data_IF_927674807219
#
_entry.id   IF_927674807219
#
_cell.length_a   1.000
_cell.length_b   1.000
_cell.length_c   1.000
_cell.angle_alpha   90.00
_cell.angle_beta   90.00
_cell.angle_gamma   90.00
#
_symmetry.space_group_name_H-M   'P 1'
#
loop_
_entity.id
_entity.type
_entity.pdbx_description
1 polymer ?
#
# COMPACT_ATOMS: atom_id res chain seq x y z
N UNK A 1 17.75 32.92 -10.74
CA UNK A 1 17.65 31.41 -11.18
C UNK A 1 17.79 30.40 -10.34
N UNK A 2 16.57 30.41 -9.82
CA UNK A 2 15.93 29.46 -8.83
C UNK A 2 15.69 28.18 -9.62
N UNK A 3 16.74 27.39 -9.13
CA UNK A 3 16.67 25.78 -9.65
C UNK A 3 15.86 25.37 -8.73
N UNK A 4 14.84 24.25 -10.08
CA UNK A 4 14.09 23.34 -9.97
C UNK A 4 14.19 22.48 -8.23
N UNK A 5 13.64 22.26 -7.22
CA UNK A 5 13.72 21.46 -6.10
C UNK A 5 13.54 19.94 -6.67
N UNK A 6 14.44 18.49 -6.64
CA UNK A 6 13.94 17.62 -7.28
C UNK A 6 12.93 17.53 -6.43
N UNK A 7 11.60 16.93 -7.97
CA UNK A 7 10.72 16.14 -7.06
C UNK A 7 10.69 15.11 -6.28
N UNK A 8 10.72 14.60 -4.89
CA UNK A 8 10.55 13.23 -4.67
C UNK A 8 10.19 12.79 -5.39
N UNK A 9 10.95 11.81 -5.64
CA UNK A 9 10.88 9.94 -6.50
C UNK A 9 9.66 9.60 -5.91
N UNK A 10 8.33 9.06 -6.13
CA UNK A 10 7.75 8.40 -6.14
C UNK A 10 7.62 7.02 -5.47
N UNK A 11 6.68 6.61 -4.69
CA UNK A 11 6.62 5.40 -3.42
C UNK A 11 7.01 4.36 -4.34
N UNK A 12 6.78 3.82 -5.52
CA UNK A 12 7.28 2.64 -6.63
C UNK A 12 8.38 2.88 -7.00
N UNK A 13 8.55 4.15 -7.38
CA UNK A 13 10.13 4.13 -7.79
C UNK A 13 11.44 3.91 -6.67
N UNK A 14 10.93 4.34 -5.22
CA UNK A 14 11.73 3.48 -4.43
C UNK A 14 11.70 1.81 -4.04
N UNK A 15 10.27 1.26 -4.46
CA UNK A 15 10.27 0.33 -3.98
C UNK A 15 10.57 -0.72 -5.36
N UNK A 16 11.16 -0.18 -6.63
CA UNK A 16 11.63 -0.80 -7.44
C UNK A 16 13.23 -1.56 -7.11
N UNK A 17 14.22 -0.64 -6.38
CA UNK A 17 14.96 -0.67 -6.05
C UNK A 17 15.22 -1.79 -4.65
N UNK A 18 13.86 -2.65 -4.25
CA UNK A 18 14.23 -3.74 -3.34
C UNK A 18 13.93 -5.06 -4.26
N UNK A 19 14.60 -5.97 -3.66
CA UNK A 19 14.20 -7.33 -4.09
C UNK A 19 13.56 -7.84 -3.17
N UNK A 20 12.16 -8.34 -4.14
CA UNK A 20 11.09 -9.53 -3.76
C UNK A 20 11.44 -10.54 -4.09
N UNK A 21 10.43 -11.87 -3.42
CA UNK A 21 10.70 -13.08 -3.31
C UNK A 21 9.18 -13.29 -3.80
N UNK A 22 8.14 -12.91 -4.39
CA UNK A 22 6.86 -13.05 -4.14
C UNK A 22 6.26 -14.69 -4.43
N UNK A 23 5.48 -15.00 -2.97
CA UNK A 23 5.24 -16.37 -2.76
C UNK A 23 3.13 -16.05 -3.15
N UNK A 24 3.68 -16.51 -4.97
CA UNK A 24 2.24 -16.30 -5.33
C UNK A 24 1.18 -17.24 -5.14
N UNK A 25 -0.01 -16.50 -5.62
CA UNK A 25 -1.21 -17.35 -5.32
C UNK A 25 -1.38 -17.07 -3.32
N UNK A 26 -0.18 -17.33 -2.98
CA UNK A 26 -0.44 -17.07 -0.95
C UNK A 26 -0.55 -15.77 -0.27
N UNK A 27 -1.52 -14.98 -0.77
CA UNK A 27 -1.01 -13.76 0.26
C UNK A 27 -1.44 -13.13 1.51
N UNK A 28 -0.04 -12.84 1.95
CA UNK A 28 0.31 -12.99 3.61
C UNK A 28 -0.79 -12.02 4.41
N UNK A 29 -1.41 -11.10 3.39
CA UNK A 29 -2.22 -10.21 4.08
C UNK A 29 -3.78 -10.18 3.71
N UNK A 30 -4.68 -10.15 4.04
CA UNK A 30 -6.37 -10.69 3.44
C UNK A 30 -6.87 -9.29 4.62
N UNK A 31 -7.85 -8.64 3.61
CA UNK A 31 -8.61 -8.01 4.02
C UNK A 31 -10.29 -8.61 4.66
N UNK A 32 -10.45 -8.63 5.42
CA UNK A 32 -11.69 -9.21 6.24
C UNK A 32 -12.80 -8.65 5.60
N UNK A 33 -13.82 -8.81 4.60
CA UNK A 33 -14.58 -7.75 4.15
C UNK A 33 -15.50 -7.99 4.42
N UNK A 34 -16.36 -6.67 5.15
CA UNK A 34 -17.30 -6.46 5.37
C UNK A 34 -18.66 -5.53 4.26
N UNK A 35 -20.10 -5.07 4.63
CA UNK A 35 -20.68 -4.72 3.89
C UNK A 35 -20.01 -3.33 3.13
N UNK A 36 -19.70 -2.80 4.59
CA UNK A 36 -18.72 -1.33 4.32
C UNK A 36 -17.36 -1.24 4.69
N UNK A 37 -16.32 -0.52 4.36
CA UNK A 37 -15.31 -0.86 4.37
C UNK A 37 -15.23 0.58 5.83
N UNK A 38 -14.21 -0.04 7.31
CA UNK A 38 -14.17 0.67 7.91
C UNK A 38 -13.13 1.72 8.30
N UNK A 39 -13.47 2.13 9.12
CA UNK A 39 -12.46 3.76 8.71
C UNK A 39 -10.67 3.62 9.35
N UNK A 40 -10.95 2.15 9.93
CA UNK A 40 -9.92 1.58 9.61
C UNK A 40 -9.38 1.70 8.50
N UNK A 41 -9.34 0.68 7.91
CA UNK A 41 -9.09 0.06 6.00
C UNK A 41 -9.23 1.17 5.50
N UNK A 42 -9.93 1.98 5.41
CA UNK A 42 -9.86 3.24 5.01
C UNK A 42 -8.63 4.02 5.21
N UNK A 43 -8.10 4.29 6.26
CA UNK A 43 -6.57 5.09 6.91
C UNK A 43 -5.39 4.27 6.72
N UNK A 44 -5.65 3.15 5.76
CA UNK A 44 -4.60 2.80 5.52
C UNK A 44 -4.09 2.46 4.00
N UNK A 45 -5.10 3.78 3.18
CA UNK A 45 -4.46 4.06 1.91
C UNK A 45 -3.39 5.36 2.03
N UNK A 46 -3.57 5.87 3.73
CA UNK A 46 -2.49 6.91 3.81
C UNK A 46 -1.08 6.30 4.75
N UNK A 47 -1.30 4.98 5.63
CA UNK A 47 -0.64 4.82 6.78
C UNK A 47 0.42 3.50 6.10
N UNK A 48 -0.43 2.92 5.08
CA UNK A 48 0.77 1.84 4.14
C UNK A 48 2.01 2.89 3.76
N UNK A 49 3.37 2.53 4.09
CA UNK A 49 4.50 2.67 4.02
C UNK A 49 5.28 2.63 2.32
N UNK A 50 4.07 1.33 1.89
CA UNK A 50 4.79 1.07 0.77
C UNK A 50 3.37 1.45 -0.15
N UNK A 51 2.61 1.82 0.06
CA UNK A 51 1.15 2.43 -0.85
C UNK A 51 0.44 0.92 -1.07
N UNK A 52 0.48 -0.44 -0.20
CA UNK A 52 -0.39 -1.37 -1.13
C UNK A 52 -1.97 -1.06 -0.71
N UNK A 53 -2.71 -0.24 -0.31
CA UNK A 53 -4.06 0.15 0.01
C UNK A 53 -4.43 0.96 -1.43
N UNK A 54 -5.07 0.55 -1.79
CA UNK A 54 -5.90 1.74 -2.55
C UNK A 54 -7.46 1.93 -2.85
N UNK A 55 -7.81 3.07 -2.62
CA UNK A 55 -9.57 3.24 -2.80
C UNK A 55 -10.12 2.92 -4.74
N UNK A 56 -10.48 1.99 -5.04
CA UNK A 56 -11.09 1.58 -6.09
C UNK A 56 -12.35 2.86 -6.36
N UNK A 57 -12.79 2.87 -8.16
CA UNK A 57 -14.05 3.50 -8.49
C UNK A 57 -15.32 2.84 -7.73
N UNK A 58 -15.33 1.92 -6.99
CA UNK A 58 -16.62 1.49 -6.55
C UNK A 58 -16.35 2.45 -5.05
N UNK A 59 -15.62 2.73 -4.61
CA UNK A 59 -14.98 3.20 -3.15
C UNK A 59 -14.64 2.32 -2.47
N UNK A 60 -14.24 1.13 -2.63
CA UNK A 60 -13.91 0.48 -1.86
C UNK A 60 -12.19 0.08 -1.69
N UNK A 61 -11.72 0.24 -0.57
CA UNK A 61 -10.24 -0.34 -0.63
C UNK A 61 -10.07 -1.84 -1.22
N UNK A 62 -9.15 -1.77 -2.15
CA UNK A 62 -8.19 -3.49 -2.80
C UNK A 62 -6.71 -3.05 -2.22
N UNK A 63 -6.39 -4.06 -2.43
CA UNK A 63 -4.60 -4.54 -1.30
C UNK A 63 -3.83 -5.21 -2.32
N UNK A 64 -2.81 -4.44 -2.71
CA UNK A 64 -1.95 -5.18 -4.01
C UNK A 64 -0.51 -5.26 -3.00
N UNK A 65 0.22 -6.92 -2.59
CA UNK A 65 1.23 -7.13 -1.86
C UNK A 65 2.70 -7.38 -2.32
N UNK A 66 2.75 -6.81 -3.71
CA UNK A 66 3.95 -7.13 -4.47
C UNK A 66 4.95 -6.39 -3.62
N UNK A 67 4.59 -5.26 -3.33
CA UNK A 67 5.10 -4.42 -3.17
C UNK A 67 5.81 -4.18 -1.51
N UNK A 68 4.45 -5.36 -0.22
CA UNK A 68 4.84 -4.82 0.58
C UNK A 68 6.40 -4.96 1.71
N UNK A 69 6.24 -4.50 2.12
CA UNK A 69 7.50 -4.50 3.10
C UNK A 69 7.32 -5.21 4.72
N UNK A 70 6.11 -5.37 5.04
CA UNK A 70 6.37 -6.49 5.76
C UNK A 70 6.26 -5.75 7.35
N UNK A 71 5.98 -4.54 6.85
CA UNK A 71 6.24 -3.58 8.10
C UNK A 71 5.10 -3.47 9.56
N UNK A 72 4.22 -4.29 9.08
CA UNK A 72 3.06 -4.99 10.23
C UNK A 72 1.77 -3.36 10.52
N UNK A 73 2.22 -2.39 9.76
CA UNK A 73 1.41 -1.05 10.35
C UNK A 73 -0.07 -1.43 10.38
N UNK A 74 -0.61 -1.95 8.93
CA UNK A 74 -1.95 -2.93 8.70
C UNK A 74 -2.71 -3.80 9.95
N UNK A 75 -1.75 -4.17 10.75
CA UNK A 75 -2.19 -5.19 11.28
C UNK A 75 -2.50 -4.46 12.61
N UNK A 76 -1.63 -3.19 12.62
CA UNK A 76 -1.75 -2.48 13.96
C UNK A 76 -3.08 -1.63 14.36
N UNK A 77 -3.14 -1.20 13.20
CA UNK A 77 -4.66 -0.44 12.98
C UNK A 77 -6.32 -1.19 12.36
#
# INVERSE_FOLDING_TARGET
>A
MTKPTPTAPRIEERLFQNRYRVDEGRPHVQIHRRAVDSDELRSLVQLCPAGCYVKNERGRIEVSLDGCMECGTCRIV
#
